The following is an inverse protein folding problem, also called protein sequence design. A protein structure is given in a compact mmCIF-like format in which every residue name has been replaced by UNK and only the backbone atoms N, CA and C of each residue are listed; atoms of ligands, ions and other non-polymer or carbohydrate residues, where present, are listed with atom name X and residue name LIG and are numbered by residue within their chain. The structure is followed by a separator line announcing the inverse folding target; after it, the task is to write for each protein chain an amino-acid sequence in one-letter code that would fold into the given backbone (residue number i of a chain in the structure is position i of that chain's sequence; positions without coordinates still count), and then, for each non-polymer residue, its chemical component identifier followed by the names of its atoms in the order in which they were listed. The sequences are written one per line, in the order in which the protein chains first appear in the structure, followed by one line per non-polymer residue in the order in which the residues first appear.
data_IF_602623614089
#
_entry.id   IF_602623614089
#
_cell.length_a   1.000
_cell.length_b   1.000
_cell.length_c   1.000
_cell.angle_alpha   90.00
_cell.angle_beta   90.00
_cell.angle_gamma   90.00
#
_symmetry.space_group_name_H-M   'P 1'
#
loop_
_entity.id
_entity.type
_entity.pdbx_description
1 polymer ?
#
# COMPACT_ATOMS: atom_id res chain seq x y z
N UNK A 1 10.60 6.48 13.02
CA UNK A 1 11.17 5.70 14.52
C UNK A 1 12.88 4.84 13.57
N UNK A 2 13.36 4.02 14.42
CA UNK A 2 14.04 3.06 13.63
C UNK A 2 13.50 2.08 13.28
N UNK A 3 11.99 1.26 13.53
CA UNK A 3 11.18 0.69 13.32
C UNK A 3 10.70 0.99 12.27
N UNK A 4 10.37 2.77 11.81
CA UNK A 4 9.61 2.92 10.75
C UNK A 4 10.65 2.85 9.68
N UNK A 5 11.62 3.23 9.98
CA UNK A 5 12.61 3.41 8.75
C UNK A 5 13.57 1.52 8.10
N UNK A 6 13.07 0.75 9.16
CA UNK A 6 13.30 -0.46 9.03
C UNK A 6 12.04 -1.03 7.83
N UNK A 7 11.03 -0.52 8.77
CA UNK A 7 9.64 -0.98 7.54
C UNK A 7 9.67 -0.16 6.31
N UNK A 8 10.40 0.76 6.18
CA UNK A 8 10.84 1.59 5.05
C UNK A 8 11.21 1.15 3.81
N UNK A 9 12.59 0.41 4.73
CA UNK A 9 13.63 -0.48 3.35
C UNK A 9 13.04 -1.76 3.09
N UNK A 10 12.19 -2.47 4.06
CA UNK A 10 11.85 -3.58 3.48
C UNK A 10 10.34 -3.37 2.38
N UNK A 11 9.83 -2.34 2.23
CA UNK A 11 8.60 -1.88 1.79
C UNK A 11 9.44 -1.48 0.70
N UNK A 12 10.80 -1.10 0.18
CA UNK A 12 11.14 -0.31 -0.75
C UNK A 12 12.10 -1.04 -1.59
N UNK A 13 12.84 -1.70 -0.51
CA UNK A 13 13.58 -2.90 -1.34
C UNK A 13 13.37 -4.05 -1.07
N UNK A 14 12.76 -4.81 -0.11
CA UNK A 14 11.86 -6.15 0.32
C UNK A 14 10.52 -6.44 -0.52
N UNK A 15 10.03 -6.13 -1.21
CA UNK A 15 8.90 -6.17 -2.14
C UNK A 15 8.41 -5.31 -3.59
N UNK A 16 9.80 -5.40 -3.88
CA UNK A 16 9.16 -4.44 -5.26
C UNK A 16 8.17 -4.86 -6.56
N UNK A 17 7.39 -6.38 -6.17
CA UNK A 17 6.92 -6.90 -7.06
C UNK A 17 5.66 -6.23 -6.74
N UNK A 18 5.11 -5.94 -5.87
CA UNK A 18 3.83 -5.84 -4.44
C UNK A 18 3.89 -3.89 -4.61
N UNK A 19 5.04 -3.33 -4.40
CA UNK A 19 5.25 -2.08 -4.82
C UNK A 19 4.68 -1.43 -6.26
N UNK A 20 5.11 -2.07 -7.14
CA UNK A 20 4.95 -2.18 -8.70
C UNK A 20 3.58 -2.34 -9.02
N UNK A 21 2.83 -3.26 -8.22
CA UNK A 21 0.95 -3.74 -8.56
C UNK A 21 0.48 -3.00 -8.12
N UNK A 22 0.74 -2.47 -6.84
CA UNK A 22 0.54 -1.74 -5.72
C UNK A 22 0.28 -0.06 -6.66
N UNK A 23 1.18 0.07 -7.07
CA UNK A 23 1.19 1.64 -8.20
C UNK A 23 0.58 1.55 -9.30
N UNK A 24 0.66 0.53 -10.40
CA UNK A 24 0.10 0.31 -11.48
C UNK A 24 -1.35 0.48 -11.42
N UNK A 25 -2.08 -0.43 -10.25
CA UNK A 25 -3.49 -0.25 -9.97
C UNK A 25 -4.06 0.95 -10.08
N UNK A 26 -3.14 1.80 -8.54
CA UNK A 26 -3.67 2.59 -8.42
C UNK A 26 -3.71 3.74 -9.29
N UNK A 27 -2.77 3.70 -10.45
CA UNK A 27 -2.43 4.73 -11.52
C UNK A 27 -1.31 5.92 -11.23
N UNK A 28 -0.81 5.58 -10.22
CA UNK A 28 0.26 6.12 -9.86
C UNK A 28 1.84 6.07 -10.17
N UNK A 29 2.38 6.88 -11.33
CA UNK A 29 3.37 6.90 -12.27
C UNK A 29 4.98 6.70 -11.30
N UNK A 30 5.64 5.84 -11.67
CA UNK A 30 6.58 5.22 -11.66
C UNK A 30 7.73 5.05 -12.51
N UNK A 31 9.07 4.83 -12.35
CA UNK A 31 9.87 4.24 -13.01
C UNK A 31 10.05 3.09 -13.70
N UNK A 32 8.90 1.97 -13.51
CA UNK A 32 8.76 0.43 -13.37
C UNK A 32 9.62 -0.30 -12.56
N UNK A 33 10.20 0.18 -11.39
CA UNK A 33 10.66 -0.36 -9.90
C UNK A 33 10.16 -0.02 -8.95
N UNK A 34 9.35 1.00 -9.16
CA UNK A 34 8.47 1.60 -7.78
C UNK A 34 8.71 2.95 -7.54
N UNK A 35 9.70 3.47 -7.79
CA UNK A 35 10.10 4.39 -7.87
C UNK A 35 9.07 5.84 -7.82
N UNK A 36 8.87 6.70 -7.21
CA UNK A 36 7.44 7.53 -7.67
C UNK A 36 8.48 9.08 -7.16
N UNK A 37 8.41 9.98 -8.46
CA UNK A 37 8.93 11.27 -7.90
C UNK A 37 8.72 11.76 -6.65
N UNK A 38 7.28 12.05 -6.69
CA UNK A 38 5.69 12.53 -5.51
C UNK A 38 4.96 11.16 -5.40
N UNK A 39 4.71 11.32 -3.95
CA UNK A 39 3.14 10.62 -3.74
C UNK A 39 2.10 11.40 -3.86
N UNK A 40 1.00 10.98 -4.78
CA UNK A 40 0.00 12.22 -4.56
C UNK A 40 -0.88 12.64 -3.87
N UNK A 41 -1.12 13.78 -3.61
CA UNK A 41 -2.21 14.09 -2.10
C UNK A 41 -3.00 13.32 -1.82
N UNK A 42 -3.87 12.51 -3.05
CA UNK A 42 -4.94 11.88 -2.85
C UNK A 42 -5.05 10.58 -3.97
N UNK A 43 -5.74 9.47 -3.19
CA UNK A 43 -5.64 8.65 -4.15
C UNK A 43 -7.23 8.09 -4.49
N UNK A 44 -7.91 8.34 -5.54
CA UNK A 44 -9.51 8.17 -5.70
C UNK A 44 -9.82 7.38 -5.01
N UNK A 45 -11.07 6.70 -5.22
CA UNK A 45 -11.80 5.58 -4.55
C UNK A 45 -11.77 4.49 -5.12
N UNK A 46 -11.80 4.28 -6.56
CA UNK A 46 -12.06 3.30 -7.40
C UNK A 46 -10.69 3.20 -7.57
N UNK A 47 -9.38 3.84 -7.75
CA UNK A 47 -8.10 3.37 -7.60
C UNK A 47 -7.74 2.92 -6.47
N UNK A 48 -8.02 3.14 -5.47
CA UNK A 48 -7.84 2.75 -3.62
C UNK A 48 -8.50 0.68 -3.68
N UNK A 49 -9.85 1.13 -4.01
CA UNK A 49 -10.23 -0.50 -4.68
C UNK A 49 -9.54 -1.17 -5.51
N UNK A 50 -9.33 -0.66 -6.52
CA UNK A 50 -8.67 -1.38 -7.36
C UNK A 50 -6.89 -1.90 -7.30
N UNK A 51 -6.83 -1.28 -6.48
CA UNK A 51 -4.97 -1.40 -5.90
C UNK A 51 -4.91 -2.70 -4.74
N UNK A 52 -5.95 -2.12 -4.01
CA UNK A 52 -6.39 -3.84 -3.05
C UNK A 52 -6.91 -4.37 -3.68
N UNK A 53 -7.87 -4.44 -4.55
CA UNK A 53 -7.88 -6.29 -5.12
C UNK A 53 -7.07 -6.62 -6.39
N UNK A 54 -6.18 -5.76 -6.78
CA UNK A 54 -4.67 -6.34 -7.47
C UNK A 54 -3.80 -6.97 -6.37
N UNK A 55 -3.76 -6.42 -5.41
CA UNK A 55 -2.94 -7.09 -4.42
C UNK A 55 -3.20 -8.24 -3.99
N UNK A 56 -4.58 -8.22 -3.55
CA UNK A 56 -5.26 -9.77 -2.82
C UNK A 56 -5.43 -10.65 -3.86
N UNK A 57 -5.31 -10.33 -5.16
CA UNK A 57 -5.40 -11.89 -6.27
C UNK A 57 -4.10 -12.24 -6.35
N UNK A 58 -2.73 -11.46 -5.97
CA UNK A 58 -1.30 -12.09 -6.36
C UNK A 58 -0.66 -12.63 -5.02
N UNK A 59 -1.40 -11.85 -3.85
CA UNK A 59 -0.15 -11.86 -2.46
C UNK A 59 -1.17 -12.46 -1.54
N UNK A 60 -0.73 -13.14 -0.40
CA UNK A 60 -1.65 -13.43 1.22
C UNK A 60 -1.86 -12.43 0.81
N UNK A 61 -3.29 -12.57 1.96
CA UNK A 61 -3.98 -11.21 2.70
C UNK A 61 -3.20 -10.69 3.93
N UNK A 62 -2.54 -11.59 4.73
CA UNK A 62 -2.05 -11.14 5.30
C UNK A 62 -0.59 -10.08 5.43
N UNK A 63 0.18 -10.55 4.15
CA UNK A 63 0.92 -9.71 3.48
C UNK A 63 0.61 -8.49 2.80
N UNK A 64 -0.62 -8.57 2.75
CA UNK A 64 -0.88 -7.16 1.58
C UNK A 64 -1.60 -6.18 3.11
N UNK A 65 -2.41 -6.61 3.99
CA UNK A 65 -2.55 -6.25 5.08
C UNK A 65 -1.60 -5.57 5.55
N UNK A 66 -0.29 -5.57 5.85
CA UNK A 66 1.04 -5.32 6.39
C UNK A 66 1.51 -4.03 5.54
N UNK A 67 1.56 -4.54 4.28
CA UNK A 67 2.18 -3.98 3.53
C UNK A 67 1.39 -2.57 2.88
N UNK A 68 0.04 -2.41 3.07
CA UNK A 68 -0.46 -1.17 2.95
C UNK A 68 -0.81 -0.34 4.24
N UNK A 69 -1.10 -1.38 5.36
CA UNK A 69 -0.61 -0.60 6.40
C UNK A 69 0.36 0.06 6.68
N UNK A 70 1.62 -0.42 6.09
CA UNK A 70 3.20 0.42 6.03
C UNK A 70 3.06 1.54 5.35
N UNK A 71 2.15 1.24 3.94
CA UNK A 71 2.06 2.30 2.89
C UNK A 71 2.04 3.36 3.72
N UNK A 72 0.04 3.42 4.82
CA UNK A 72 -0.29 4.42 4.51
C UNK A 72 0.23 5.50 5.59
N UNK A 73 1.49 4.95 6.49
CA UNK A 73 2.40 5.89 6.99
C UNK A 73 3.51 6.45 6.35
N UNK A 74 3.50 6.55 5.25
CA UNK A 74 4.27 7.46 4.12
C UNK A 74 3.77 8.70 4.51
N UNK A 75 2.23 9.32 5.02
CA UNK A 75 2.28 10.25 5.21
C UNK A 75 2.00 11.10 6.24
N UNK A 76 1.65 11.78 6.80
CA UNK A 76 0.88 11.97 7.96
C UNK A 76 -1.12 11.77 7.64
N UNK A 77 -1.26 11.09 8.30
CA UNK A 77 -2.45 10.40 8.30
C UNK A 77 -3.36 9.34 6.82
N UNK A 78 -2.13 9.41 6.01
CA UNK A 78 -2.54 8.75 5.44
C UNK A 78 -3.43 8.90 4.11
N UNK A 79 -3.83 7.95 3.60
CA UNK A 79 -5.11 8.38 2.27
C UNK A 79 -6.08 7.66 2.47
N UNK A 80 -7.16 9.08 2.63
CA UNK A 80 -8.78 8.54 3.22
C UNK A 80 -9.23 7.16 2.56
N UNK A 81 -8.88 7.16 0.92
CA UNK A 81 -9.70 6.27 0.52
C UNK A 81 -9.22 4.63 0.92
N UNK A 82 -8.22 5.28 0.58
CA UNK A 82 -6.95 3.88 1.07
C UNK A 82 -7.26 3.07 2.40
N UNK A 83 -7.69 3.52 3.51
CA UNK A 83 -8.00 3.92 4.71
C UNK A 83 -9.85 2.67 4.81
N UNK A 84 -10.78 3.42 3.99
CA UNK A 84 -11.88 2.78 3.46
C UNK A 84 -12.13 1.38 2.74
N UNK A 85 -11.31 1.27 1.61
CA UNK A 85 -10.65 0.19 0.86
C UNK A 85 -10.08 -0.84 1.79
N UNK A 86 -9.31 -0.56 2.89
CA UNK A 86 -8.89 -1.49 3.77
C UNK A 86 -9.93 -2.30 4.28
N UNK A 87 -10.70 -1.01 5.40
CA UNK A 87 -11.99 -1.47 6.24
C UNK A 87 -12.83 -2.38 5.53
N UNK A 88 -12.95 -2.12 4.10
CA UNK A 88 -14.38 -3.00 3.53
C UNK A 88 -13.63 -4.48 3.22
N UNK A 89 -12.46 -5.04 3.56
CA UNK A 89 -11.96 -6.67 3.56
C UNK A 89 -11.35 -6.59 4.93
N UNK A 90 -12.55 -7.62 5.68
CA UNK A 90 -12.18 -8.24 6.97
C UNK A 90 -10.47 -9.12 7.02
N UNK A 91 -10.28 -9.40 5.79
CA UNK A 91 -8.86 -10.15 6.03
C UNK A 91 -7.61 -9.19 6.01
N UNK A 92 -7.92 -7.89 5.63
CA UNK A 92 -6.89 -6.81 5.93
C UNK A 92 -6.70 -6.21 7.34
N UNK A 93 -7.65 -6.15 8.55
CA UNK A 93 -8.01 -5.91 9.36
C UNK A 93 -6.77 -6.53 9.95
N UNK A 94 -5.69 -5.75 10.68
CA UNK A 94 -5.12 -6.40 11.48
C UNK A 94 -4.97 -5.89 13.39
N UNK A 95 -5.60 -6.87 13.58
CA UNK A 95 -5.70 -7.41 14.96
C UNK A 95 -4.28 -7.18 15.97
N UNK A 96 -4.28 -6.49 16.85
CA UNK A 96 -3.60 -6.32 18.03
C UNK A 96 -3.57 -7.41 18.29
N UNK A 97 -2.10 -8.62 18.27
CA UNK A 97 -1.67 -9.40 19.03
C UNK A 97 -1.63 -9.47 20.63
#
# INVERSE_FOLDING_TARGET
SIAEQVLQIWLLKGQPTMLTTFLDAAGIPHDGKGEVEELPEEIPADKAEAAVAALLKEFPAKQVALYLHMFQMQRPDGWEHLTAAIAANPDLILEAA
#
